data_IF_207948541341
#
_entry.id   IF_207948541341
#
_cell.length_a   1.000
_cell.length_b   1.000
_cell.length_c   1.000
_cell.angle_alpha   90.00
_cell.angle_beta   90.00
_cell.angle_gamma   90.00
#
_symmetry.space_group_name_H-M   'P 1'
#
loop_
_entity.id
_entity.type
_entity.pdbx_description
1 polymer ?
#
# COMPACT_ATOMS: atom_id res chain seq x y z
N UNK A 1 -2.35 11.96 -15.30
CA UNK A 1 -3.63 10.99 -16.21
C UNK A 1 -3.83 9.38 -16.18
N UNK A 2 -3.91 8.76 -14.77
CA UNK A 2 -3.92 7.60 -14.63
C UNK A 2 -4.52 6.96 -13.62
N UNK A 3 -5.43 7.72 -13.01
CA UNK A 3 -6.25 6.94 -12.01
C UNK A 3 -7.56 6.17 -12.26
N UNK A 4 -8.00 6.11 -13.49
CA UNK A 4 -9.17 5.56 -14.18
C UNK A 4 -8.57 4.03 -13.97
N UNK A 5 -7.34 3.74 -14.66
CA UNK A 5 -6.82 2.48 -14.32
C UNK A 5 -6.71 1.44 -13.00
N UNK A 6 -6.24 2.44 -12.00
CA UNK A 6 -6.33 2.18 -10.63
C UNK A 6 -6.43 1.77 -9.82
N UNK A 7 -8.42 2.18 -10.32
CA UNK A 7 -9.28 2.26 -9.54
C UNK A 7 -9.91 0.62 -10.07
N UNK A 8 -10.07 0.87 -11.60
CA UNK A 8 -10.24 -0.53 -12.09
C UNK A 8 -9.85 -1.92 -11.88
N UNK A 9 -7.93 -1.75 -11.37
CA UNK A 9 -7.50 -2.74 -10.79
C UNK A 9 -7.97 -3.12 -9.47
N UNK A 10 -8.08 -2.43 -8.76
CA UNK A 10 -8.07 -2.05 -7.38
C UNK A 10 -9.96 -3.00 -7.45
N UNK A 11 -10.78 -2.64 -8.07
CA UNK A 11 -11.91 -3.05 -7.97
C UNK A 11 -12.11 -4.57 -8.59
N UNK A 12 -11.53 -5.04 -9.64
CA UNK A 12 -10.97 -6.24 -9.75
C UNK A 12 -10.48 -7.48 -8.75
N UNK A 13 -9.24 -7.04 -8.46
CA UNK A 13 -8.49 -7.32 -6.83
C UNK A 13 -9.26 -7.61 -5.93
N UNK A 14 -10.48 -6.61 -5.39
CA UNK A 14 -11.18 -6.96 -4.59
C UNK A 14 -12.21 -7.59 -4.33
N UNK A 15 -12.65 -8.20 -5.88
CA UNK A 15 -13.29 -9.11 -6.56
C UNK A 15 -12.80 -10.76 -6.33
N UNK A 16 -11.60 -10.57 -6.22
CA UNK A 16 -10.65 -11.64 -5.78
C UNK A 16 -10.79 -11.94 -4.88
N UNK A 17 -10.81 -13.66 -3.99
CA UNK A 17 -10.63 -13.58 -2.45
C UNK A 17 -8.97 -14.15 -2.20
N UNK A 18 -9.08 -13.61 -0.70
CA UNK A 18 -7.97 -13.59 -0.37
C UNK A 18 -6.77 -14.22 -1.10
N UNK A 19 -7.24 -15.79 -1.10
CA UNK A 19 -6.12 -16.65 -1.76
C UNK A 19 -5.51 -16.79 -3.14
N UNK A 20 -6.67 -16.21 -3.65
CA UNK A 20 -6.30 -15.59 -5.29
C UNK A 20 -5.36 -14.10 -5.44
N UNK A 21 -5.47 -13.55 -4.55
CA UNK A 21 -4.78 -12.19 -4.67
C UNK A 21 -3.25 -12.75 -4.15
N UNK A 22 -3.17 -13.34 -2.45
CA UNK A 22 -1.97 -13.95 -2.47
C UNK A 22 -1.04 -14.36 -3.83
N UNK A 23 -1.54 -15.64 -4.65
CA UNK A 23 -1.00 -16.21 -5.64
C UNK A 23 -0.55 -15.23 -6.48
N UNK A 24 -1.91 -14.11 -6.79
CA UNK A 24 -1.20 -13.12 -7.98
C UNK A 24 -0.06 -12.41 -7.23
N UNK A 25 0.22 -11.65 -6.27
CA UNK A 25 1.11 -11.44 -5.82
C UNK A 25 2.58 -11.76 -5.61
N UNK A 26 2.61 -13.54 -5.54
CA UNK A 26 3.43 -14.28 -5.63
C UNK A 26 3.49 -14.59 -7.11
N UNK A 27 3.07 -14.19 -7.94
CA UNK A 27 3.32 -14.79 -9.20
C UNK A 27 4.05 -13.32 -10.01
N UNK A 28 4.14 -12.00 -9.45
CA UNK A 28 4.45 -11.15 -9.96
C UNK A 28 6.04 -11.26 -9.69
N UNK A 29 7.13 -11.25 -10.05
CA UNK A 29 8.83 -11.28 -9.46
C UNK A 29 9.03 -13.12 -9.94
N UNK A 30 8.34 -13.78 -10.44
CA UNK A 30 8.48 -15.20 -10.66
C UNK A 30 9.17 -15.47 -12.22
N UNK A 31 9.98 -16.74 -12.50
CA UNK A 31 10.78 -16.56 -13.53
C UNK A 31 9.90 -16.12 -14.84
N UNK A 32 8.80 -15.89 -15.15
CA UNK A 32 8.06 -15.65 -16.18
C UNK A 32 7.55 -13.91 -16.26
N UNK A 33 8.31 -13.07 -14.66
CA UNK A 33 7.33 -12.29 -14.89
C UNK A 33 8.71 -10.79 -15.04
N UNK A 34 8.01 -9.79 -16.21
CA UNK A 34 8.96 -8.58 -15.89
C UNK A 34 9.02 -7.83 -14.95
N UNK A 35 10.49 -7.08 -14.62
CA UNK A 35 10.38 -5.90 -13.85
C UNK A 35 9.38 -4.91 -13.64
N UNK A 36 9.14 -4.73 -14.68
CA UNK A 36 8.11 -3.85 -15.29
C UNK A 36 6.41 -3.73 -14.30
N UNK A 37 6.02 -5.27 -14.27
CA UNK A 37 5.00 -5.78 -13.40
C UNK A 37 5.06 -5.55 -12.05
N UNK A 38 6.60 -5.54 -11.38
CA UNK A 38 6.75 -5.16 -10.24
C UNK A 38 6.62 -3.54 -10.12
N UNK A 39 7.38 -2.76 -11.14
CA UNK A 39 7.43 -1.37 -10.75
C UNK A 39 5.62 -0.85 -10.68
N UNK A 40 4.63 -1.21 -12.09
CA UNK A 40 3.39 -1.15 -11.93
C UNK A 40 2.68 -1.27 -10.67
N UNK A 41 2.75 -2.49 -9.80
CA UNK A 41 2.51 -2.69 -8.90
C UNK A 41 2.69 -1.74 -7.92
N UNK A 42 4.22 -1.27 -7.65
CA UNK A 42 4.54 -0.38 -6.55
C UNK A 42 3.56 1.02 -7.09
N UNK A 43 3.55 1.56 -8.38
CA UNK A 43 3.27 3.13 -9.07
C UNK A 43 1.62 2.41 -8.29
N UNK A 44 0.79 1.43 -8.52
CA UNK A 44 -0.50 1.14 -8.65
C UNK A 44 -0.99 1.40 -6.79
N UNK A 45 0.07 0.70 -5.85
CA UNK A 45 -0.05 0.97 -4.88
C UNK A 45 0.28 2.60 -4.33
N UNK A 46 0.96 3.10 -4.87
CA UNK A 46 1.51 4.58 -4.68
C UNK A 46 -0.17 5.43 -5.23
N UNK A 47 -0.17 5.07 -6.05
CA UNK A 47 -1.49 5.93 -6.24
C UNK A 47 -2.68 5.34 -4.96
N UNK A 48 -2.95 4.27 -5.08
CA UNK A 48 -4.04 4.22 -4.05
C UNK A 48 -3.72 4.62 -2.88
N UNK A 49 -2.89 4.76 -2.41
CA UNK A 49 -2.29 5.57 -0.79
C UNK A 49 -2.69 7.53 -1.00
N UNK A 50 -2.33 7.82 -2.56
CA UNK A 50 -2.54 8.87 -2.53
C UNK A 50 -4.27 9.50 -2.36
N UNK A 51 -5.36 8.76 -3.04
CA UNK A 51 -6.48 8.32 -2.79
C UNK A 51 -7.02 8.33 -1.48
N UNK A 52 -6.63 7.96 -0.65
CA UNK A 52 -6.92 8.19 1.11
C UNK A 52 -7.77 7.60 1.47
N UNK A 53 -8.19 6.66 0.32
CA UNK A 53 -9.83 5.82 1.04
C UNK A 53 -9.50 4.40 1.24
N UNK A 54 -7.96 3.80 0.60
CA UNK A 54 -8.35 1.99 0.91
C UNK A 54 -6.75 1.95 1.69
N UNK A 55 -6.56 2.64 2.44
CA UNK A 55 -5.17 2.35 3.65
C UNK A 55 -5.23 1.26 4.07
N UNK A 56 -5.64 0.86 4.49
CA UNK A 56 -5.44 -0.98 5.50
C UNK A 56 -5.01 -1.62 3.73
N UNK A 57 -6.29 -1.69 2.90
CA UNK A 57 -6.07 -2.57 1.72
C UNK A 57 -4.60 -2.57 0.93
N UNK A 58 -4.08 -1.33 0.88
CA UNK A 58 -2.99 -1.15 0.44
C UNK A 58 -1.54 -1.22 0.88
N UNK A 59 -1.67 -0.55 2.48
CA UNK A 59 -0.92 -1.68 3.19
C UNK A 59 -0.65 -2.89 3.63
N UNK A 60 -1.72 -3.96 3.24
CA UNK A 60 -1.58 -5.30 3.16
C UNK A 60 -1.41 -6.14 2.03
N UNK A 61 -1.47 -4.88 0.75
CA UNK A 61 -0.71 -5.79 0.04
C UNK A 61 0.81 -5.40 -0.40
N UNK A 62 0.59 -4.18 0.25
CA UNK A 62 2.05 -3.90 -0.16
C UNK A 62 2.92 -4.55 0.80
N UNK A 63 2.56 -5.38 2.05
CA UNK A 63 3.53 -6.15 3.15
C UNK A 63 3.70 -7.17 2.62
N UNK A 64 2.87 -8.01 1.92
CA UNK A 64 2.43 -9.31 1.48
C UNK A 64 3.51 -9.29 0.00
N UNK A 65 3.73 -8.19 -0.22
CA UNK A 65 4.71 -8.03 -1.90
C UNK A 65 6.23 -7.89 -1.01
N UNK A 66 6.51 -6.90 -0.62
CA UNK A 66 7.86 -7.44 0.41
C UNK A 66 8.57 -8.07 1.07
N UNK A 67 6.99 -8.64 1.78
CA UNK A 67 7.50 -10.45 2.23
C UNK A 67 7.84 -11.24 1.32
N UNK A 68 7.03 -11.51 -0.15
CA UNK A 68 7.78 -12.35 -0.86
C UNK A 68 8.73 -11.82 -1.45
N UNK A 69 8.89 -10.62 -2.34
CA UNK A 69 10.00 -10.40 -3.22
C UNK A 69 11.10 -9.24 -2.67
N UNK A 70 11.49 -9.42 -1.27
CA UNK A 70 12.13 -8.25 -0.74
C UNK A 70 13.34 -8.28 -0.85
N UNK A 71 13.87 -9.65 -1.03
CA UNK A 71 15.26 -10.00 -1.67
C UNK A 71 15.56 -9.64 -3.17
N UNK A 72 14.50 -9.53 -3.90
CA UNK A 72 14.80 -9.53 -5.04
C UNK A 72 14.38 -8.26 -5.23
N UNK A 73 13.83 -7.64 -4.74
CA UNK A 73 14.23 -6.26 -4.65
C UNK A 73 15.14 -5.15 -4.70
N UNK A 74 15.79 -5.40 -3.72
CA UNK A 74 17.22 -4.93 -3.43
C UNK A 74 18.02 -5.64 -4.14
N UNK A 75 17.74 -6.16 -5.07
CA UNK A 75 19.16 -6.48 -6.22
C UNK A 75 18.88 -5.82 -7.48
N UNK A 76 17.87 -5.07 -7.30
CA UNK A 76 17.08 -4.62 -8.52
C UNK A 76 16.95 -2.72 -8.72
N UNK A 77 18.38 -2.39 -8.89
CA UNK A 77 18.35 -0.49 -8.54
C UNK A 77 17.14 -0.03 -9.47
N UNK A 78 16.85 -0.41 -11.06
CA UNK A 78 15.99 0.91 -11.40
C UNK A 78 14.50 0.35 -10.62
N UNK A 79 14.24 -0.34 -9.87
CA UNK A 79 12.92 -0.08 -8.91
C UNK A 79 13.22 0.98 -7.75
N UNK A 80 14.37 1.07 -7.48
CA UNK A 80 14.93 1.99 -6.39
C UNK A 80 13.79 3.24 -5.89
N UNK A 81 13.93 4.12 -7.47
CA UNK A 81 13.40 5.94 -7.22
C UNK A 81 11.60 5.39 -6.82
N UNK A 82 10.98 4.17 -7.77
CA UNK A 82 10.01 3.94 -7.19
C UNK A 82 9.57 3.74 -6.11
N UNK A 83 10.33 2.94 -5.37
CA UNK A 83 10.01 2.48 -3.86
C UNK A 83 10.42 3.47 -3.05
N UNK A 84 11.13 4.61 -3.38
CA UNK A 84 11.32 5.89 -2.59
C UNK A 84 10.10 6.73 -2.65
N UNK A 85 9.57 6.33 -4.06
CA UNK A 85 8.67 7.91 -3.81
C UNK A 85 7.40 7.39 -3.52
N UNK A 86 7.05 5.68 -3.07
CA UNK A 86 5.94 4.90 -2.24
C UNK A 86 6.50 5.17 -1.00
N UNK A 87 7.91 4.99 -0.57
CA UNK A 87 7.69 5.61 0.73
C UNK A 87 7.95 6.98 1.47
N UNK A 88 8.24 8.02 1.10
CA UNK A 88 7.16 9.01 0.65
C UNK A 88 5.97 9.12 1.15
N UNK A 89 4.94 8.68 0.08
CA UNK A 89 3.69 8.89 -0.06
C UNK A 89 2.77 8.01 1.09
N UNK A 90 4.05 6.72 1.68
CA UNK A 90 3.12 5.91 3.14
C UNK A 90 3.22 6.90 4.16
N UNK A 91 4.86 7.16 4.01
CA UNK A 91 4.85 8.20 5.27
C UNK A 91 3.85 9.19 5.73
N UNK A 92 3.20 9.99 4.65
CA UNK A 92 3.19 10.98 4.86
C UNK A 92 1.39 10.52 4.90
N UNK A 93 0.86 9.42 4.25
CA UNK A 93 -0.58 8.98 4.66
C UNK A 93 -0.37 8.06 5.59
N UNK A 94 0.93 7.52 6.67
CA UNK A 94 0.60 7.54 7.57
C UNK A 94 0.05 8.28 8.92
N UNK A 95 1.49 9.76 8.53
CA UNK A 95 0.98 10.35 9.47
C UNK A 95 -0.43 10.97 9.31
N UNK A 96 -1.13 11.33 8.28
CA UNK A 96 -2.62 11.65 8.62
C UNK A 96 -3.56 11.01 9.48
N UNK A 97 -3.36 9.48 9.34
CA UNK A 97 -3.85 8.73 9.64
C UNK A 97 -3.73 8.79 11.43
N UNK A 98 -2.43 8.91 11.30
CA UNK A 98 -1.77 8.62 13.35
C UNK A 98 -2.33 9.95 13.91
N UNK A 99 -2.11 11.67 13.33
CA UNK A 99 -2.50 12.51 14.01
C UNK A 99 -4.28 12.57 14.06
N UNK A 100 -4.93 12.10 13.11
CA UNK A 100 -6.08 12.08 13.18
C UNK A 100 -6.98 11.29 14.54
N UNK A 101 -5.92 10.22 14.88
CA UNK A 101 -6.27 8.90 15.90
C UNK A 101 -5.54 9.85 17.40
N UNK A 102 -4.68 10.33 17.33
CA UNK A 102 -4.07 10.75 18.42
C UNK A 102 -5.18 12.16 18.74
N UNK A 103 -5.43 12.61 18.28
CA UNK A 103 -6.41 14.38 18.16
C UNK A 103 -7.61 13.70 18.58
N UNK A 104 -8.30 12.42 18.03
CA UNK A 104 -9.44 11.65 18.73
C UNK A 104 -8.99 11.19 20.11
N UNK A 105 -8.15 10.25 20.24
CA UNK A 105 -7.61 9.88 21.59
C UNK A 105 -6.97 10.76 22.51
N UNK A 106 -7.07 11.81 22.20
CA UNK A 106 -6.69 12.76 23.16
C UNK A 106 -8.15 13.15 23.84
N UNK A 107 -9.21 14.37 22.79
CA UNK A 107 -9.98 14.41 23.22
C UNK A 107 -10.91 13.37 23.91
N UNK A 108 -11.18 12.12 23.84
CA UNK A 108 -11.74 10.71 24.08
C UNK A 108 -11.36 11.03 25.80
N UNK A 109 -9.76 10.81 25.98
CA UNK A 109 -8.82 10.72 26.83
C UNK A 109 -9.55 11.80 28.34
N UNK A 110 -10.04 13.37 27.54
CA UNK A 110 -9.76 14.00 28.40
C UNK A 110 -11.39 14.38 28.98
N UNK A 111 -12.39 13.97 28.01
CA UNK A 111 -13.87 13.75 28.34
C UNK A 111 -14.14 13.05 29.57
N UNK A 112 -13.09 11.93 29.35
CA UNK A 112 -13.02 10.32 30.30
C UNK A 112 -12.58 10.92 31.71
N UNK A 113 -11.84 11.65 31.93
CA UNK A 113 -11.66 12.55 32.93
C UNK A 113 -11.84 13.53 33.47
N UNK A 114 -12.80 14.26 32.61
CA UNK A 114 -13.33 15.51 32.99
C UNK A 114 -14.89 14.97 33.84
N UNK A 115 -15.26 14.10 33.78
CA UNK A 115 -16.61 13.07 34.05
C UNK A 115 -16.30 12.34 35.27
N UNK A 116 -15.02 12.62 35.79
CA UNK A 116 -15.12 11.96 36.88
C UNK A 116 -14.57 12.46 38.10
#
# INVERSE_FOLDING_TARGET
>A
MYTVSDESILSSLKEMGPSAIDREIRLLGDEGSTDEAMLYFIEFIEATLKTNKHFELAHSYLALFLKVHGDQLASKPQLASALESLTNTQLHSWDRVQSLLQKSLGMVNYLRSATV
#
